data_IF_862135844061
#
_entry.id   IF_862135844061
#
_cell.length_a   1.000
_cell.length_b   1.000
_cell.length_c   1.000
_cell.angle_alpha   90.00
_cell.angle_beta   90.00
_cell.angle_gamma   90.00
#
_symmetry.space_group_name_H-M   'P 1'
#
loop_
_entity.id
_entity.type
_entity.pdbx_description
1 polymer ?
#
# COMPACT_ATOMS: atom_id res chain seq x y z
N UNK A 1 -14.09 14.40 30.62
CA UNK A 1 -14.28 13.71 29.56
C UNK A 1 -13.85 13.93 29.05
N UNK A 2 -13.73 13.43 28.83
CA UNK A 2 -13.21 13.23 28.40
C UNK A 2 -13.16 13.20 27.03
N UNK A 3 -12.81 13.30 26.82
CA UNK A 3 -12.50 13.46 26.24
C UNK A 3 -12.25 12.83 24.57
N UNK A 4 -12.68 13.09 24.86
CA UNK A 4 -11.99 12.56 23.64
C UNK A 4 -11.50 12.81 23.28
N UNK A 5 -11.34 12.64 23.31
CA UNK A 5 -10.35 12.33 21.90
C UNK A 5 -10.40 12.35 21.36
N UNK A 6 -9.96 13.31 20.56
CA UNK A 6 -10.09 13.47 19.59
C UNK A 6 -9.17 12.32 18.72
N UNK A 7 -9.52 11.70 18.26
CA UNK A 7 -8.78 11.47 17.54
C UNK A 7 -8.69 11.95 16.44
N UNK A 8 -7.66 12.63 15.86
CA UNK A 8 -7.16 12.83 14.31
C UNK A 8 -7.66 11.62 13.68
N UNK A 9 -8.55 11.77 13.35
CA UNK A 9 -8.58 10.85 12.12
C UNK A 9 -7.62 10.30 11.37
N UNK A 10 -7.08 9.26 11.31
CA UNK A 10 -6.34 9.04 10.04
C UNK A 10 -6.32 9.35 8.33
N UNK A 11 -5.79 10.32 7.79
CA UNK A 11 -6.11 10.32 6.70
C UNK A 11 -6.20 8.55 5.54
N UNK A 12 -7.67 8.75 5.07
CA UNK A 12 -7.62 7.62 4.55
C UNK A 12 -7.53 7.54 2.80
N UNK A 13 -7.09 6.34 2.81
CA UNK A 13 -6.50 6.80 1.14
C UNK A 13 -7.70 5.57 0.31
N UNK A 14 -7.54 6.03 -0.78
CA UNK A 14 -8.36 5.77 -2.06
C UNK A 14 -8.14 4.96 -3.09
N UNK A 15 -8.72 4.11 -3.65
CA UNK A 15 -7.95 3.18 -5.01
C UNK A 15 -7.40 4.24 -5.99
N UNK A 16 -8.17 5.17 -5.98
CA UNK A 16 -7.45 6.26 -6.82
C UNK A 16 -5.38 6.53 -6.74
N UNK A 17 -5.39 7.04 -5.43
CA UNK A 17 -4.30 6.71 -4.82
C UNK A 17 -3.12 6.03 -5.07
N UNK A 18 -3.39 5.04 -5.48
CA UNK A 18 -2.74 3.80 -6.15
C UNK A 18 -2.17 4.00 -7.59
N UNK A 19 -1.44 4.35 -8.25
CA UNK A 19 -1.26 3.94 -8.99
C UNK A 19 0.35 3.33 -9.46
N UNK A 20 0.38 2.80 -11.00
CA UNK A 20 1.94 2.57 -11.09
C UNK A 20 2.41 3.27 -11.06
N UNK A 21 3.62 3.37 -10.77
CA UNK A 21 4.85 3.75 -10.25
C UNK A 21 4.87 4.85 -8.24
N UNK A 22 3.64 4.40 -8.08
CA UNK A 22 3.29 5.41 -6.76
C UNK A 22 4.34 4.65 -5.74
N UNK A 23 4.98 5.30 -5.23
CA UNK A 23 6.32 5.24 -4.48
C UNK A 23 6.00 5.18 -2.63
N UNK A 24 5.85 3.93 -2.45
CA UNK A 24 5.86 3.91 -0.92
C UNK A 24 6.95 3.91 0.08
N UNK A 25 6.88 4.41 1.31
CA UNK A 25 7.72 3.78 2.25
C UNK A 25 7.35 3.48 3.79
N UNK A 26 7.94 2.12 3.89
CA UNK A 26 7.38 2.32 5.34
C UNK A 26 7.96 3.06 6.46
N UNK A 27 6.86 3.01 7.02
CA UNK A 27 7.39 3.73 7.81
C UNK A 27 8.23 3.78 8.94
N UNK A 28 8.47 2.18 9.56
CA UNK A 28 9.00 1.71 10.64
C UNK A 28 10.78 1.85 10.61
N UNK A 29 11.10 1.25 9.24
CA UNK A 29 12.22 0.77 8.82
C UNK A 29 12.78 1.67 7.73
N UNK A 30 11.75 2.39 7.01
CA UNK A 30 12.52 3.31 6.16
C UNK A 30 12.62 2.79 4.73
N UNK A 31 12.34 1.38 4.61
CA UNK A 31 12.46 0.93 3.15
C UNK A 31 11.60 1.68 2.13
N UNK A 32 11.80 1.39 1.45
CA UNK A 32 10.91 2.10 -0.21
C UNK A 32 10.57 0.91 -0.78
N UNK A 33 9.28 0.93 -1.40
CA UNK A 33 8.68 0.18 -2.48
C UNK A 33 8.05 0.40 -3.59
N UNK A 34 8.08 -0.07 -4.65
CA UNK A 34 7.22 0.44 -5.74
C UNK A 34 6.02 0.08 -6.56
N UNK A 35 5.27 0.29 -6.48
CA UNK A 35 3.95 -0.09 -6.87
C UNK A 35 4.04 -0.73 -8.31
N UNK A 36 4.01 -2.10 -8.90
CA UNK A 36 4.85 -2.13 -10.45
C UNK A 36 3.48 -2.56 -11.18
N UNK A 37 2.38 -3.08 -10.87
CA UNK A 37 1.47 -3.52 -11.78
C UNK A 37 0.20 -3.84 -10.62
N UNK A 38 -1.04 -3.52 -11.07
CA UNK A 38 -2.45 -4.31 -10.55
C UNK A 38 -2.56 -5.16 -11.32
N UNK A 39 -3.10 -6.14 -10.34
CA UNK A 39 -3.45 -7.60 -11.12
C UNK A 39 -4.85 -7.94 -10.81
N UNK A 40 -5.97 -8.36 -11.67
CA UNK A 40 -7.13 -8.93 -11.39
C UNK A 40 -6.92 -10.63 -10.74
N UNK A 41 -6.80 -11.46 -10.02
CA UNK A 41 -6.22 -12.38 -9.51
C UNK A 41 -7.41 -13.74 -9.81
N UNK A 42 -8.90 -12.92 -10.28
CA UNK A 42 -9.23 -14.11 -10.33
C UNK A 42 -10.37 -13.80 -11.92
N UNK A 43 -9.30 -13.14 -12.89
CA UNK A 43 -9.61 -12.11 -13.83
C UNK A 43 -10.45 -13.66 -14.56
N UNK A 44 -9.47 -14.87 -14.49
CA UNK A 44 -10.16 -16.02 -15.59
C UNK A 44 -11.63 -16.43 -15.02
N UNK A 45 -11.91 -15.93 -13.54
CA UNK A 45 -13.17 -16.96 -13.22
C UNK A 45 -14.14 -15.63 -13.26
N UNK A 46 -15.36 -16.70 -14.04
CA UNK A 46 -16.00 -16.17 -14.66
C UNK A 46 -17.49 -15.74 -13.73
N UNK A 47 -17.24 -16.00 -12.45
CA UNK A 47 -18.50 -15.74 -12.04
C UNK A 47 -17.89 -15.25 -10.39
N UNK A 48 -17.02 -14.79 -10.48
CA UNK A 48 -16.05 -13.95 -9.11
C UNK A 48 -16.14 -12.93 -9.12
N UNK A 49 -16.64 -12.08 -8.34
CA UNK A 49 -16.16 -10.61 -8.30
C UNK A 49 -14.30 -10.95 -8.64
N UNK A 50 -13.85 -9.43 -8.93
CA UNK A 50 -12.28 -9.13 -9.00
C UNK A 50 -11.89 -9.17 -7.67
N UNK A 51 -10.47 -9.61 -7.58
CA UNK A 51 -9.69 -9.81 -6.66
C UNK A 51 -8.43 -8.68 -7.09
N UNK A 52 -8.22 -7.70 -6.43
CA UNK A 52 -7.19 -6.94 -7.01
C UNK A 52 -6.09 -6.83 -5.91
N UNK A 53 -4.55 -7.18 -6.36
CA UNK A 53 -3.84 -7.03 -5.83
C UNK A 53 -2.65 -6.24 -6.59
N UNK A 54 -1.73 -5.79 -5.53
CA UNK A 54 -0.80 -4.97 -6.46
C UNK A 54 0.31 -5.83 -6.13
N UNK A 55 1.44 -5.99 -7.31
CA UNK A 55 2.83 -6.26 -6.98
C UNK A 55 3.47 -5.00 -6.72
N UNK A 56 4.64 -5.64 -5.59
CA UNK A 56 5.41 -3.96 -5.38
C UNK A 56 6.89 -4.52 -4.97
N UNK A 57 7.44 -3.68 -5.57
CA UNK A 57 9.53 -4.30 -5.72
C UNK A 57 9.57 -3.49 -4.24
N UNK A 58 10.40 -3.95 -3.30
CA UNK A 58 11.03 -3.58 -1.90
C UNK A 58 12.45 -2.92 -2.30
N UNK A 59 12.89 -2.16 -1.73
CA UNK A 59 14.27 -1.89 -1.69
C UNK A 59 14.77 -1.47 -0.40
N UNK A 60 15.85 -1.51 -0.22
CA UNK A 60 16.05 -1.08 1.33
C UNK A 60 17.10 -2.12 2.33
N UNK A 61 17.72 -1.63 3.24
CA UNK A 61 18.75 -2.75 3.98
C UNK A 61 17.49 -3.74 4.78
N UNK A 62 16.38 -3.40 4.97
CA UNK A 62 15.90 -3.99 5.74
C UNK A 62 14.83 -4.84 4.75
N UNK A 63 15.36 -4.71 3.90
CA UNK A 63 14.11 -5.98 3.03
C UNK A 63 15.01 -6.97 2.28
N UNK A 64 14.42 -7.99 2.78
CA UNK A 64 15.05 -9.40 2.89
C UNK A 64 15.07 -9.43 1.25
N UNK A 65 15.69 -10.45 0.64
CA UNK A 65 16.01 -10.43 -0.69
C UNK A 65 14.92 -11.61 -1.27
N UNK A 66 14.46 -12.48 -0.48
CA UNK A 66 13.19 -13.03 -0.68
C UNK A 66 12.07 -12.79 -1.08
N UNK A 67 12.11 -11.42 0.02
CA UNK A 67 10.50 -10.43 -0.12
C UNK A 67 10.88 -9.14 -1.03
N UNK A 68 11.74 -9.24 -1.54
CA UNK A 68 11.59 -8.18 -2.34
C UNK A 68 10.56 -7.83 -3.34
N UNK A 69 10.59 -8.81 -3.85
CA UNK A 69 8.82 -8.81 -5.00
C UNK A 69 7.81 -9.39 -4.25
N UNK A 70 6.64 -9.11 -3.82
CA UNK A 70 5.57 -9.76 -2.93
C UNK A 70 4.48 -8.84 -3.90
N UNK A 71 3.41 -9.81 -3.63
CA UNK A 71 2.08 -9.26 -3.86
C UNK A 71 1.67 -8.91 -2.46
N UNK A 72 0.51 -8.09 -2.95
CA UNK A 72 -0.48 -7.65 -1.49
C UNK A 72 -1.83 -7.03 -2.56
N UNK A 73 -2.85 -7.69 -1.46
CA UNK A 73 -4.04 -7.63 -1.75
C UNK A 73 -4.46 -6.03 -1.95
N UNK A 74 -5.17 -5.72 -2.64
CA UNK A 74 -5.31 -4.04 -2.49
C UNK A 74 -6.12 -3.74 -1.38
N UNK A 75 -7.15 -3.66 -0.59
CA UNK A 75 -7.25 -3.44 0.16
C UNK A 75 -6.86 -3.53 1.81
N UNK A 76 -5.48 -4.49 1.69
CA UNK A 76 -4.50 -4.81 2.54
C UNK A 76 -3.29 -3.40 2.67
N UNK A 77 -2.89 -3.53 1.18
CA UNK A 77 -2.08 -1.93 0.71
C UNK A 77 -3.01 -0.63 1.17
N UNK A 78 -3.87 -0.28 0.86
CA UNK A 78 -5.00 0.86 1.51
C UNK A 78 -5.12 0.89 2.84
N UNK A 79 -5.18 -0.83 3.85
CA UNK A 79 -5.09 -0.38 5.36
C UNK A 79 -3.95 -0.43 5.74
N UNK A 80 -2.26 -1.21 5.29
CA UNK A 80 -1.35 -0.16 5.81
C UNK A 80 -1.02 1.35 5.51
N UNK A 81 -1.09 1.38 4.40
CA UNK A 81 -1.45 3.09 4.19
C UNK A 81 -2.85 4.03 4.86
N UNK A 82 -3.99 3.33 5.85
CA UNK A 82 -4.70 4.07 6.53
C UNK A 82 -4.34 4.32 7.92
N UNK A 83 -3.66 2.99 8.47
CA UNK A 83 -3.04 2.86 9.63
C UNK A 83 -1.56 3.42 10.00
N UNK A 84 -1.15 4.24 8.86
CA UNK A 84 0.01 4.64 8.95
C UNK A 84 1.29 3.65 9.13
N UNK A 85 0.90 2.75 8.75
CA UNK A 85 2.37 1.57 8.76
C UNK A 85 3.21 1.86 7.47
N UNK A 86 2.07 2.18 6.18
CA UNK A 86 2.89 2.73 5.24
C UNK A 86 2.71 3.83 4.46
N UNK A 87 3.46 4.73 4.39
CA UNK A 87 3.13 5.71 3.88
C UNK A 87 3.11 6.04 2.04
N UNK A 88 2.77 7.36 1.16
CA UNK A 88 3.36 7.08 0.16
C UNK A 88 4.07 8.07 -0.02
N UNK A 89 5.53 8.47 -1.32
CA UNK A 89 6.00 9.28 -1.15
C UNK A 89 5.84 9.80 -2.10
N UNK A 90 6.29 11.18 -2.59
CA UNK A 90 6.67 11.52 -3.88
C UNK A 90 5.40 12.70 -4.13
N UNK A 91 4.21 12.52 -3.08
CA UNK A 91 2.83 13.01 -3.68
C UNK A 91 3.29 14.77 -3.00
N UNK A 92 4.21 14.72 -2.33
CA UNK A 92 4.38 16.26 -2.31
C UNK A 92 5.17 16.82 -3.20
N UNK A 93 5.08 16.88 -3.53
CA UNK A 93 5.26 17.66 -4.32
C UNK A 93 5.74 18.71 -4.26
N UNK A 94 6.54 18.84 -3.86
CA UNK A 94 7.01 19.65 -3.43
C UNK A 94 7.22 20.45 -4.13
#
# INVERSE_FOLDING_TARGET
>A
MAKLITVMPLKKHKIEDLKIGTLIRDVQTGDLALLIRRVDLFKEMDEHPPLWIWEITWTGPATDSYNRHMPFIEEAVLGLLDGGVWEIKGDDKL
#
